data_IF_541698869233
#
_entry.id   IF_541698869233
#
_cell.length_a   1.000
_cell.length_b   1.000
_cell.length_c   1.000
_cell.angle_alpha   90.00
_cell.angle_beta   90.00
_cell.angle_gamma   90.00
#
_symmetry.space_group_name_H-M   'P 1'
#
loop_
_entity.id
_entity.type
_entity.pdbx_description
1 polymer ?
#
# COMPACT_ATOMS: atom_id res chain seq x y z
N UNK A 1 -41.49 11.84 13.96
CA UNK A 1 -41.33 10.35 13.51
C UNK A 1 -40.06 10.11 12.74
N UNK A 2 -38.84 9.09 13.02
CA UNK A 2 -37.38 8.97 12.35
C UNK A 2 -38.02 7.90 11.09
N UNK A 3 -37.79 8.50 9.85
CA UNK A 3 -38.02 7.79 8.79
C UNK A 3 -36.37 7.20 8.07
N UNK A 4 -35.82 6.33 7.75
CA UNK A 4 -34.63 6.24 6.59
C UNK A 4 -35.77 5.96 5.47
N UNK A 5 -35.17 6.66 4.53
CA UNK A 5 -35.92 6.35 3.37
C UNK A 5 -34.67 5.86 2.33
N UNK A 6 -35.44 3.71 1.89
CA UNK A 6 -34.14 3.48 1.73
C UNK A 6 -34.57 1.95 0.44
N UNK A 7 -33.69 1.96 -0.70
CA UNK A 7 -33.58 0.14 -0.95
C UNK A 7 -33.74 -0.96 -0.22
N UNK A 8 -34.24 -1.70 0.17
CA UNK A 8 -35.21 -2.68 0.77
C UNK A 8 -34.18 -3.70 1.15
N UNK A 9 -32.75 -3.31 0.77
CA UNK A 9 -32.34 -5.19 1.11
C UNK A 9 -30.65 -4.58 1.50
N UNK A 10 -31.22 -5.96 2.83
CA UNK A 10 -29.65 -5.78 3.90
C UNK A 10 -29.85 -5.11 4.94
N UNK A 11 -31.19 -4.38 5.38
CA UNK A 11 -31.34 -3.74 6.77
C UNK A 11 -31.92 -4.98 7.90
N UNK A 12 -31.04 -4.65 8.37
CA UNK A 12 -31.86 -5.22 10.22
C UNK A 12 -32.31 -4.51 11.43
N UNK A 13 -33.90 -4.39 11.29
CA UNK A 13 -34.33 -3.36 11.74
C UNK A 13 -34.41 -3.74 13.59
N UNK A 14 -34.19 -4.95 13.83
CA UNK A 14 -34.24 -5.41 15.36
C UNK A 14 -33.25 -4.83 15.65
N UNK A 15 -31.72 -4.78 15.04
CA UNK A 15 -30.88 -4.36 15.44
C UNK A 15 -30.48 -2.67 15.44
N UNK A 16 -31.75 -2.17 14.85
CA UNK A 16 -31.28 -0.42 14.44
C UNK A 16 -32.07 0.50 15.26
N UNK A 17 -31.98 1.46 15.68
CA UNK A 17 -32.43 1.91 16.12
C UNK A 17 -32.98 3.80 16.02
N UNK A 18 -33.26 4.97 16.39
CA UNK A 18 -33.41 6.48 16.06
C UNK A 18 -31.93 7.10 15.53
N UNK A 19 -30.77 6.45 15.83
CA UNK A 19 -29.68 6.88 15.53
C UNK A 19 -28.72 5.65 14.72
N UNK A 20 -28.74 5.18 14.68
CA UNK A 20 -28.07 4.37 14.42
C UNK A 20 -28.72 3.03 13.36
N UNK A 21 -28.45 2.52 11.97
CA UNK A 21 -28.57 1.67 10.79
C UNK A 21 -27.84 0.75 11.15
N UNK A 22 -28.04 -0.38 11.17
CA UNK A 22 -27.27 -2.29 11.25
C UNK A 22 -28.15 -2.96 9.79
N UNK A 23 -26.80 -2.98 8.86
CA UNK A 23 -27.01 -3.47 7.61
C UNK A 23 -25.96 -5.07 7.81
N UNK A 24 -26.59 -5.88 6.99
CA UNK A 24 -25.61 -7.19 7.02
C UNK A 24 -26.04 -7.55 5.60
N UNK A 25 -24.67 -8.14 5.49
CA UNK A 25 -24.38 -9.26 3.93
C UNK A 25 -24.84 -7.57 2.72
N UNK A 26 -23.58 -6.29 3.03
CA UNK A 26 -23.71 -5.17 2.51
C UNK A 26 -23.04 -5.91 1.11
N UNK A 27 -24.24 -5.25 0.03
CA UNK A 27 -23.61 -5.58 -1.21
C UNK A 27 -22.99 -4.23 -2.03
N UNK A 28 -22.28 -4.35 -3.22
CA UNK A 28 -21.83 -3.33 -3.71
C UNK A 28 -22.75 -2.39 -4.21
N UNK A 29 -24.08 -3.05 -4.68
CA UNK A 29 -25.35 -2.17 -5.38
C UNK A 29 -26.24 -1.37 -4.08
N UNK A 30 -25.60 -1.55 -2.78
CA UNK A 30 -25.70 -0.68 -1.42
C UNK A 30 -25.34 0.53 -1.40
N UNK A 31 -24.10 0.92 -2.05
CA UNK A 31 -23.69 1.88 -2.42
C UNK A 31 -24.66 3.40 -2.84
N UNK A 32 -24.44 4.28 -2.01
CA UNK A 32 -25.11 5.14 -2.59
C UNK A 32 -25.83 6.60 -1.37
N UNK A 33 -26.34 7.57 -1.64
CA UNK A 33 -26.97 8.49 -0.54
C UNK A 33 -28.19 7.69 0.33
N UNK A 34 -28.09 7.88 1.19
CA UNK A 34 -28.75 7.34 2.70
C UNK A 34 -29.20 9.01 3.66
N UNK A 35 -30.54 9.09 3.73
CA UNK A 35 -30.85 9.97 4.15
C UNK A 35 -31.82 10.01 5.42
N UNK A 36 -31.58 10.46 6.40
CA UNK A 36 -32.10 10.31 7.97
C UNK A 36 -33.23 11.37 7.64
N UNK A 37 -34.31 11.14 8.08
CA UNK A 37 -35.55 12.41 8.30
C UNK A 37 -36.23 12.01 9.50
N UNK A 38 -36.47 13.31 9.88
CA UNK A 38 -37.08 13.44 11.57
C UNK A 38 -38.52 14.67 10.94
N UNK A 39 -39.49 14.32 11.59
CA UNK A 39 -40.40 14.98 11.33
C UNK A 39 -41.08 15.17 12.76
N UNK A 40 -41.42 16.31 13.17
CA UNK A 40 -41.73 16.79 14.49
C UNK A 40 -43.56 16.81 14.07
N UNK A 41 -44.09 16.30 15.05
CA UNK A 41 -45.96 16.17 14.98
C UNK A 41 -46.50 17.18 15.03
N UNK A 42 -48.31 17.72 15.06
CA UNK A 42 -48.51 18.97 15.48
C UNK A 42 -48.55 19.11 16.66
N UNK A 43 -48.28 21.28 16.29
CA UNK A 43 -49.32 21.37 15.36
C UNK A 43 -48.03 22.29 14.60
N UNK A 44 -46.50 21.79 14.59
CA UNK A 44 -45.66 22.50 13.97
C UNK A 44 -45.23 22.05 12.63
N UNK A 45 -45.16 20.53 12.63
CA UNK A 45 -45.21 20.20 11.43
C UNK A 45 -43.62 20.13 10.98
N UNK A 46 -42.53 20.24 11.22
CA UNK A 46 -41.28 20.44 10.84
C UNK A 46 -40.35 19.58 10.18
N UNK A 47 -39.83 18.74 9.88
CA UNK A 47 -39.36 18.17 9.18
C UNK A 47 -37.54 17.92 9.06
N UNK A 48 -36.66 17.89 9.32
CA UNK A 48 -35.63 18.05 8.91
C UNK A 48 -35.00 16.42 7.69
N UNK A 49 -33.74 16.78 7.31
CA UNK A 49 -33.51 15.92 6.73
C UNK A 49 -31.70 15.94 6.46
N UNK A 50 -30.78 15.31 6.64
CA UNK A 50 -29.77 15.19 6.38
C UNK A 50 -29.56 13.93 5.72
N UNK A 51 -28.32 13.98 4.94
CA UNK A 51 -27.99 12.73 3.87
C UNK A 51 -26.84 13.15 4.22
N UNK A 52 -26.14 11.12 3.82
CA UNK A 52 -24.68 11.27 3.56
C UNK A 52 -24.42 10.37 2.35
N UNK A 53 -23.38 10.14 1.56
CA UNK A 53 -22.99 9.03 1.21
C UNK A 53 -22.28 7.86 1.62
N UNK A 54 -22.73 6.51 1.23
CA UNK A 54 -21.97 5.43 0.96
C UNK A 54 -21.24 4.74 0.42
N UNK A 55 -19.96 4.62 0.52
CA UNK A 55 -19.33 3.72 -0.56
C UNK A 55 -19.20 2.47 -0.20
N UNK A 56 -19.40 1.23 -0.68
CA UNK A 56 -19.17 -0.41 -0.48
C UNK A 56 -17.81 -0.66 -1.22
N UNK A 57 -16.73 -0.88 -0.10
CA UNK A 57 -15.43 -1.37 -0.50
C UNK A 57 -15.01 -2.63 -0.33
N UNK A 58 -14.77 -2.86 -1.42
CA UNK A 58 -13.68 -4.52 -1.83
C UNK A 58 -12.47 -4.39 -2.04
N UNK A 59 -11.61 -4.89 -1.12
CA UNK A 59 -10.59 -4.21 -1.24
C UNK A 59 -9.56 -5.66 -2.10
N UNK A 60 -8.45 -5.79 -2.29
CA UNK A 60 -7.58 -6.57 -3.06
C UNK A 60 -7.64 -8.09 -2.00
N UNK A 61 -7.49 -9.44 -2.75
CA UNK A 61 -7.25 -10.54 -1.74
C UNK A 61 -5.70 -10.51 -1.89
N UNK A 62 -5.41 -9.97 -2.61
CA UNK A 62 -3.86 -9.78 -2.75
C UNK A 62 -2.92 -8.36 -2.81
N UNK A 63 -1.75 -9.06 -2.25
CA UNK A 63 -1.13 -7.57 -2.12
C UNK A 63 -0.65 -7.34 -3.60
N UNK A 64 0.09 -5.97 -3.77
CA UNK A 64 0.26 -5.60 -5.56
C UNK A 64 1.24 -6.17 -5.41
N UNK A 65 1.28 -6.04 -6.89
CA UNK A 65 2.18 -6.94 -7.76
C UNK A 65 3.62 -5.98 -8.77
N UNK A 66 4.68 -6.09 -8.47
CA UNK A 66 5.45 -5.41 -9.59
C UNK A 66 6.29 -6.12 -10.56
N UNK A 67 5.86 -5.68 -11.82
CA UNK A 67 7.26 -6.14 -12.80
C UNK A 67 7.73 -5.45 -14.08
N UNK A 68 9.04 -5.72 -14.71
CA UNK A 68 9.65 -4.77 -14.87
C UNK A 68 10.74 -4.45 -14.64
N UNK A 69 11.15 -4.81 -13.20
CA UNK A 69 12.46 -4.64 -12.21
C UNK A 69 13.45 -5.48 -12.85
N UNK A 70 14.59 -5.43 -13.01
CA UNK A 70 15.58 -5.96 -13.61
C UNK A 70 16.36 -6.58 -12.29
N UNK A 71 17.71 -7.52 -12.49
CA UNK A 71 17.56 -8.31 -11.35
C UNK A 71 19.33 -7.26 -10.90
N UNK A 72 19.47 -6.56 -11.56
CA UNK A 72 20.50 -5.75 -10.82
C UNK A 72 20.67 -4.25 -12.02
N UNK A 73 21.04 -3.22 -11.25
CA UNK A 73 21.23 -1.59 -12.08
C UNK A 73 22.67 -0.83 -11.76
N UNK A 74 23.00 -0.28 -12.89
CA UNK A 74 24.06 0.53 -12.94
C UNK A 74 23.38 1.91 -12.98
N UNK A 75 24.44 3.00 -12.52
CA UNK A 75 23.98 4.46 -12.16
C UNK A 75 23.99 4.83 -13.78
N UNK A 76 22.83 5.41 -13.96
CA UNK A 76 22.50 5.35 -15.31
C UNK A 76 21.85 5.10 -16.23
N UNK A 77 21.43 3.82 -15.64
CA UNK A 77 20.52 3.05 -16.44
C UNK A 77 19.47 3.15 -16.22
N UNK A 78 18.10 2.79 -17.02
CA UNK A 78 16.60 3.59 -17.17
C UNK A 78 15.54 2.36 -16.28
N UNK A 79 15.34 2.56 -15.05
CA UNK A 79 14.48 1.90 -14.58
C UNK A 79 13.40 1.91 -14.76
N UNK A 80 12.39 0.92 -15.20
CA UNK A 80 10.78 0.65 -16.05
C UNK A 80 10.26 -0.01 -15.09
N UNK A 81 9.33 0.27 -14.47
CA UNK A 81 8.72 -1.19 -13.80
C UNK A 81 7.02 -0.23 -13.54
N UNK A 82 5.97 -1.67 -13.25
CA UNK A 82 4.79 -1.50 -13.00
C UNK A 82 4.30 -1.80 -11.85
N UNK A 83 3.28 -1.22 -11.32
CA UNK A 83 3.17 -2.15 -9.82
C UNK A 83 1.23 -2.24 -10.40
N UNK A 84 1.10 -3.85 -9.72
CA UNK A 84 -0.70 -3.36 -10.28
C UNK A 84 -0.98 -4.03 -8.89
N UNK A 85 -2.63 -3.47 -8.75
CA UNK A 85 -3.43 -4.03 -7.47
C UNK A 85 -4.70 -4.32 -8.48
N UNK A 86 -4.92 -6.32 -8.03
CA UNK A 86 -5.77 -6.61 -8.97
C UNK A 86 -7.22 -6.44 -8.19
N UNK A 87 -8.25 -6.13 -9.28
CA UNK A 87 -9.93 -6.52 -8.46
C UNK A 87 -9.94 -6.02 -7.25
N UNK A 88 -10.04 -4.90 -7.52
CA UNK A 88 -11.03 -3.87 -6.00
C UNK A 88 -11.72 -2.95 -6.95
N UNK A 89 -12.87 -2.36 -5.69
CA UNK A 89 -13.93 -1.27 -5.64
C UNK A 89 -13.42 -0.47 -4.36
N UNK A 90 -13.57 0.88 -4.67
CA UNK A 90 -12.86 1.53 -6.01
C UNK A 90 -11.31 0.64 -6.26
N UNK A 91 -11.36 1.31 -7.14
CA UNK A 91 -9.35 0.77 -7.65
C UNK A 91 -8.67 1.57 -6.59
N UNK A 92 -7.78 0.61 -6.56
CA UNK A 92 -6.47 1.11 -5.10
C UNK A 92 -5.77 2.12 -6.16
N UNK A 93 -5.26 2.88 -4.92
CA UNK A 93 -4.38 3.87 -5.67
C UNK A 93 -3.18 3.30 -5.07
N UNK A 94 -2.45 3.77 -5.98
CA UNK A 94 -1.08 3.37 -6.16
C UNK A 94 0.34 4.07 -6.45
N UNK A 95 1.08 4.16 -5.17
CA UNK A 95 1.94 4.96 -4.87
C UNK A 95 3.63 4.46 -5.13
N UNK A 96 4.61 4.88 -5.07
CA UNK A 96 5.96 4.78 -5.28
C UNK A 96 6.85 5.53 -4.89
N UNK A 97 7.81 4.88 -3.68
CA UNK A 97 8.80 5.51 -3.18
C UNK A 97 10.03 4.49 -3.57
N UNK A 98 11.08 5.00 -3.62
CA UNK A 98 12.51 4.86 -3.67
C UNK A 98 13.20 4.90 -2.30
N UNK A 99 13.50 4.05 -1.61
CA UNK A 99 14.71 4.00 -0.33
C UNK A 99 13.88 4.62 0.64
N UNK A 100 12.13 4.45 0.89
CA UNK A 100 11.45 5.00 1.61
C UNK A 100 11.07 6.85 1.03
N UNK A 101 11.56 7.01 0.47
CA UNK A 101 11.30 8.87 -0.51
C UNK A 101 10.31 8.42 -1.61
N UNK A 102 9.34 9.55 -1.67
CA UNK A 102 8.51 9.99 -2.68
C UNK A 102 9.08 9.76 -4.26
N UNK A 103 8.68 8.92 -4.93
CA UNK A 103 9.44 9.26 -5.88
C UNK A 103 8.13 10.65 -6.82
N UNK A 104 9.11 12.24 -7.52
CA UNK A 104 8.20 12.86 -8.20
C UNK A 104 6.74 12.36 -9.24
N UNK A 105 5.94 13.09 -9.43
CA UNK A 105 4.85 12.73 -10.06
C UNK A 105 5.46 12.49 -11.51
N UNK A 106 6.56 13.54 -11.83
CA UNK A 106 6.42 13.45 -13.25
C UNK A 106 7.47 11.95 -13.79
N UNK A 107 7.75 11.15 -13.51
CA UNK A 107 8.37 9.69 -13.26
C UNK A 107 7.53 9.16 -13.12
N UNK A 108 5.68 9.25 -12.65
CA UNK A 108 5.17 8.02 -12.00
C UNK A 108 3.98 8.32 -12.81
N UNK A 109 3.47 7.40 -13.82
CA UNK A 109 2.37 7.26 -14.93
C UNK A 109 1.07 6.52 -14.43
N UNK A 110 -0.10 6.80 -14.02
CA UNK A 110 -1.11 6.44 -13.44
C UNK A 110 -1.79 5.98 -14.57
N UNK A 111 -2.56 4.70 -14.43
CA UNK A 111 -2.98 4.23 -16.07
C UNK A 111 -4.31 4.43 -15.06
N UNK A 112 -5.37 4.39 -16.09
CA UNK A 112 -6.82 4.56 -16.38
C UNK A 112 -7.41 2.84 -15.52
N UNK A 113 -8.13 2.89 -14.50
CA UNK A 113 -8.21 1.82 -13.93
C UNK A 113 -9.05 1.02 -14.98
N UNK A 114 -8.85 -0.27 -15.32
CA UNK A 114 -9.11 -1.60 -15.96
C UNK A 114 -10.29 -2.32 -15.21
N UNK A 115 -11.59 -1.91 -15.44
CA UNK A 115 -12.64 -2.69 -14.93
C UNK A 115 -13.29 -3.73 -15.78
N UNK A 116 -13.17 -4.63 -14.84
CA UNK A 116 -13.95 -6.01 -15.11
C UNK A 116 -15.67 -5.79 -15.35
N UNK A 117 -16.12 -6.46 -16.41
CA UNK A 117 -17.41 -6.37 -16.80
C UNK A 117 -18.27 -7.34 -16.36
N UNK A 118 -18.23 -7.88 -15.90
CA UNK A 118 -18.53 -9.24 -15.05
C UNK A 118 -18.79 -9.09 -13.55
N UNK A 119 -17.93 -8.59 -13.10
CA UNK A 119 -17.47 -8.51 -11.23
C UNK A 119 -17.87 -7.69 -11.29
N UNK A 120 -17.64 -6.11 -12.26
CA UNK A 120 -17.70 -4.91 -11.92
C UNK A 120 -16.22 -4.24 -11.01
N UNK A 121 -15.95 -5.08 -10.62
CA UNK A 121 -14.17 -4.55 -10.15
C UNK A 121 -12.85 -4.29 -10.83
N UNK A 122 -12.19 -3.27 -9.83
CA UNK A 122 -11.07 -2.76 -10.90
C UNK A 122 -9.59 -2.53 -10.71
N UNK A 123 -8.85 -2.90 -11.62
CA UNK A 123 -7.69 -3.66 -11.88
C UNK A 123 -6.81 -1.93 -12.19
N UNK A 124 -6.09 -1.53 -10.68
CA UNK A 124 -5.19 -0.25 -10.55
C UNK A 124 -3.80 -0.31 -11.04
N UNK A 125 -2.63 0.37 -12.54
CA UNK A 125 -1.79 0.29 -12.68
C UNK A 125 -1.20 1.51 -12.05
N UNK A 126 0.44 0.89 -11.96
CA UNK A 126 1.20 2.79 -11.91
C UNK A 126 2.41 2.38 -12.26
N UNK A 127 2.49 2.62 -13.67
CA UNK A 127 4.47 2.74 -14.08
C UNK A 127 5.21 3.41 -12.67
N UNK A 128 6.46 3.68 -13.42
CA UNK A 128 7.19 4.45 -12.91
C UNK A 128 8.22 4.17 -14.29
N UNK A 129 9.16 5.50 -14.28
CA UNK A 129 10.00 5.74 -15.20
C UNK A 129 11.39 6.63 -14.86
N UNK A 130 12.30 6.35 -14.46
CA UNK A 130 13.62 7.19 -13.77
C UNK A 130 15.03 6.30 -14.26
N UNK A 131 15.70 7.74 -14.44
CA UNK A 131 17.44 7.40 -14.28
C UNK A 131 17.95 6.93 -13.45
N UNK A 132 18.44 5.89 -13.19
CA UNK A 132 18.77 5.13 -11.90
C UNK A 132 19.95 6.18 -11.47
N UNK A 133 20.64 6.70 -10.41
CA UNK A 133 21.76 7.48 -9.81
C UNK A 133 22.31 7.04 -8.69
N UNK A 134 23.62 7.43 -8.34
CA UNK A 134 24.11 7.03 -7.70
C UNK A 134 23.50 6.81 -6.12
N UNK A 135 23.20 8.17 -6.03
CA UNK A 135 22.42 8.16 -4.36
C UNK A 135 21.13 7.31 -3.89
N UNK A 136 20.33 6.38 -5.33
CA UNK A 136 19.60 5.81 -5.15
C UNK A 136 19.97 4.34 -4.43
N UNK A 137 21.71 4.22 -4.67
CA UNK A 137 22.03 3.11 -3.85
C UNK A 137 22.32 3.51 -2.25
N UNK A 138 21.52 2.53 -1.60
CA UNK A 138 21.88 2.52 -0.23
C UNK A 138 22.92 1.37 0.56
N UNK A 139 23.99 1.41 0.87
CA UNK A 139 24.49 0.26 1.07
C UNK A 139 24.59 -0.60 0.52
N UNK A 140 25.07 -0.51 -1.42
CA UNK A 140 24.78 -0.61 -2.12
C UNK A 140 23.34 -1.59 -2.85
N UNK A 141 22.47 -1.59 -2.84
CA UNK A 141 20.93 -1.90 -2.99
C UNK A 141 19.67 -0.38 -3.24
N UNK A 142 19.28 -0.53 -4.42
CA UNK A 142 18.31 0.26 -4.16
C UNK A 142 17.14 -0.26 -3.68
N UNK A 143 16.03 0.51 -2.86
CA UNK A 143 15.07 0.20 -2.26
C UNK A 143 13.49 0.80 -3.33
N UNK A 144 13.14 -0.03 -4.36
CA UNK A 144 11.81 0.20 -4.75
C UNK A 144 10.59 0.06 -4.36
N UNK A 145 9.37 0.70 -3.58
CA UNK A 145 8.30 -0.26 -2.77
C UNK A 145 7.21 0.66 -3.79
N UNK A 146 6.25 -0.21 -4.02
CA UNK A 146 5.09 0.28 -4.11
C UNK A 146 3.51 -0.04 -2.84
N UNK A 147 3.12 1.31 -2.83
CA UNK A 147 1.90 1.21 -1.67
C UNK A 147 0.86 0.95 -2.42
N UNK A 148 -0.34 0.13 -2.29
CA UNK A 148 -1.41 -0.34 -2.68
C UNK A 148 -2.63 0.58 -1.74
N UNK A 149 -3.67 1.38 -1.66
CA UNK A 149 -4.72 1.69 -0.82
C UNK A 149 -5.71 2.10 -0.99
N UNK A 150 -6.48 1.57 -0.47
CA UNK A 150 -8.02 2.56 -0.18
C UNK A 150 -8.47 3.09 0.90
N UNK A 151 -8.90 4.52 0.42
CA UNK A 151 -9.44 4.80 2.11
C UNK A 151 -8.30 4.55 3.48
N UNK A 152 -9.08 4.56 4.35
CA UNK A 152 -8.28 3.93 5.56
C UNK A 152 -8.47 2.77 5.93
N UNK A 153 -9.08 1.73 5.05
CA UNK A 153 -9.76 0.47 5.31
C UNK A 153 -8.68 -0.74 4.57
N UNK A 154 -7.95 -0.57 3.79
CA UNK A 154 -6.68 -0.95 2.98
C UNK A 154 -5.95 -0.66 2.40
N UNK A 155 -4.34 -0.81 2.99
CA UNK A 155 -3.24 -0.57 3.09
C UNK A 155 -2.34 -1.62 2.88
N UNK A 156 -1.92 -2.03 1.65
CA UNK A 156 -0.57 -3.04 1.56
C UNK A 156 0.52 -2.37 0.61
N UNK A 157 1.55 -3.42 0.80
CA UNK A 157 2.82 -2.80 0.16
C UNK A 157 3.99 -3.51 -0.34
N UNK A 158 4.62 -4.00 -1.24
CA UNK A 158 5.61 -4.48 -2.10
C UNK A 158 6.79 -3.48 -2.46
N UNK A 159 7.98 -4.64 -1.69
CA UNK A 159 9.50 -4.05 -1.55
C UNK A 159 10.04 -4.86 -2.48
N UNK A 160 11.08 -4.13 -3.68
CA UNK A 160 11.89 -4.90 -4.35
C UNK A 160 13.63 -4.55 -4.34
N UNK A 161 13.99 -5.03 -3.78
CA UNK A 161 15.43 -4.14 -3.02
C UNK A 161 16.71 -5.37 -4.29
N UNK A 162 16.80 -4.24 -5.32
CA UNK A 162 17.97 -4.21 -6.64
C UNK A 162 19.18 -3.85 -6.31
N UNK A 163 20.22 -5.47 -6.41
CA UNK A 163 22.17 -4.96 -6.18
C UNK A 163 22.00 -4.28 -7.23
N UNK A 164 22.81 -3.07 -6.47
CA UNK A 164 23.88 -2.31 -7.50
C UNK A 164 24.85 -3.13 -8.43
N UNK A 165 25.00 -3.34 -9.90
CA UNK A 165 25.79 -3.94 -10.29
C UNK A 165 27.66 -3.08 -10.67
N UNK A 166 28.17 -3.98 -9.42
CA UNK A 166 29.22 -3.87 -9.28
C UNK A 166 30.45 -4.00 -10.23
N UNK A 167 30.88 -3.67 -11.29
CA UNK A 167 32.09 -4.14 -11.73
C UNK A 167 32.87 -5.22 -11.18
N UNK A 168 32.83 -6.96 -10.82
CA UNK A 168 33.86 -7.52 -9.99
C UNK A 168 35.35 -7.17 -10.69
N UNK A 169 35.84 -6.22 -9.78
CA UNK A 169 37.63 -6.55 -9.88
C UNK A 169 38.05 -7.83 -9.88
N UNK A 170 37.91 -8.94 -10.96
CA UNK A 170 39.45 -9.76 -11.17
C UNK A 170 40.56 -9.26 -10.58
N UNK A 171 40.73 -9.78 -9.55
CA UNK A 171 42.17 -9.53 -8.69
C UNK A 171 42.44 -10.60 -9.80
N UNK A 172 43.57 -10.19 -10.76
CA UNK A 172 44.56 -10.59 -11.57
C UNK A 172 45.87 -10.25 -10.64
N UNK A 173 45.81 -11.14 -9.62
CA UNK A 173 47.28 -11.22 -8.71
C UNK A 173 48.43 -11.35 -9.91
N UNK A 174 48.93 -10.70 -10.93
CA UNK A 174 50.67 -11.18 -11.09
C UNK A 174 50.89 -10.61 -9.87
N UNK A 175 51.57 -11.92 -9.13
CA UNK A 175 52.40 -11.22 -7.96
C UNK A 175 53.51 -11.09 -8.51
N UNK A 176 53.93 -9.66 -8.74
CA UNK A 176 55.53 -9.58 -8.85
C UNK A 176 56.44 -9.60 -8.46
N UNK A 177 56.38 -10.70 -8.02
CA UNK A 177 58.19 -11.04 -7.33
C UNK A 177 58.83 -11.02 -8.43
N UNK A 178 60.00 -10.53 -8.67
CA UNK A 178 60.81 -10.65 -9.80
C UNK A 178 61.65 -11.95 -9.95
N UNK A 179 61.63 -12.58 -10.50
CA UNK A 179 62.84 -12.97 -10.89
C UNK A 179 62.36 -13.68 -13.02
N UNK A 180 63.64 -13.09 -13.84
CA UNK A 180 63.82 -13.41 -15.34
C UNK A 180 63.84 -14.27 -15.01
N UNK A 181 62.86 -15.57 -16.12
CA UNK A 181 63.17 -16.62 -16.73
C UNK A 181 62.55 -16.73 -18.00
N UNK A 182 64.06 -16.81 -18.78
CA UNK A 182 63.94 -16.44 -20.75
C UNK A 182 62.73 -17.01 -21.08
N UNK A 183 62.74 -16.83 -22.50
CA UNK A 183 62.04 -17.69 -23.65
C UNK A 183 62.66 -18.85 -24.03
N UNK A 184 62.12 -19.69 -23.57
CA UNK A 184 62.37 -21.00 -24.74
C UNK A 184 61.64 -21.51 -25.43
N UNK A 185 61.49 -21.57 -26.69
CA UNK A 185 60.29 -22.28 -28.32
C UNK A 185 60.43 -23.74 -27.64
N UNK A 186 59.69 -25.25 -27.98
CA UNK A 186 59.51 -26.19 -28.59
C UNK A 186 58.65 -26.81 -27.16
N UNK A 187 58.13 -27.75 -27.83
CA UNK A 187 57.47 -28.86 -29.00
C UNK A 187 56.08 -29.33 -28.88
N UNK A 188 55.39 -29.54 -29.61
CA UNK A 188 54.39 -30.59 -29.90
C UNK A 188 54.65 -32.33 -29.32
N UNK A 189 54.27 -32.74 -28.62
CA UNK A 189 53.94 -34.10 -28.82
C UNK A 189 51.98 -34.38 -27.83
N UNK A 190 51.77 -35.08 -28.75
CA UNK A 190 50.40 -36.02 -28.10
C UNK A 190 50.69 -37.26 -27.27
N UNK A 191 49.90 -37.49 -26.39
CA UNK A 191 49.13 -38.87 -26.04
C UNK A 191 48.92 -38.80 -24.96
N UNK A 192 46.96 -39.36 -24.68
CA UNK A 192 46.46 -40.12 -23.85
C UNK A 192 46.64 -40.36 -22.22
N UNK A 193 45.44 -40.64 -21.35
CA UNK A 193 44.72 -41.11 -20.77
C UNK A 193 45.53 -41.33 -19.33
N UNK A 194 45.28 -42.10 -18.27
CA UNK A 194 44.21 -42.25 -17.59
C UNK A 194 45.06 -41.72 -15.93
N UNK A 195 44.47 -41.42 -15.29
CA UNK A 195 43.62 -42.22 -13.79
C UNK A 195 43.04 -41.47 -13.16
N UNK A 196 41.93 -42.15 -12.86
CA UNK A 196 40.52 -41.94 -11.60
C UNK A 196 41.09 -42.24 -9.90
N UNK A 197 40.49 -41.04 -9.25
CA UNK A 197 40.42 -41.37 -7.63
C UNK A 197 40.09 -40.65 -6.78
N UNK A 198 38.30 -41.08 -6.72
CA UNK A 198 37.95 -40.43 -5.65
C UNK A 198 37.73 -40.02 -4.68
N UNK A 199 37.51 -39.89 -3.49
CA UNK A 199 36.43 -39.68 -2.19
C UNK A 199 36.38 -38.60 -1.06
N UNK A 200 35.32 -38.04 -1.41
CA UNK A 200 35.08 -37.40 0.21
C UNK A 200 35.77 -36.25 1.56
N UNK A 201 35.05 -35.06 1.06
CA UNK A 201 34.44 -35.06 2.19
C UNK A 201 33.57 -34.33 2.62
N UNK A 202 32.18 -34.54 3.33
CA UNK A 202 31.20 -33.81 3.40
C UNK A 202 31.12 -32.78 4.95
N UNK A 203 30.36 -31.72 4.41
CA UNK A 203 29.59 -31.19 6.05
C UNK A 203 29.97 -30.60 7.65
N UNK A 204 29.87 -29.29 7.67
CA UNK A 204 30.02 -28.94 8.95
C UNK A 204 28.42 -28.26 9.02
N UNK A 205 27.47 -28.36 9.52
CA UNK A 205 26.43 -27.48 9.45
C UNK A 205 26.50 -26.89 11.28
N UNK A 206 26.33 -25.45 11.32
CA UNK A 206 25.56 -24.82 12.91
C UNK A 206 24.97 -24.22 12.93
N UNK A 207 23.44 -25.52 13.61
CA UNK A 207 22.25 -24.65 14.14
C UNK A 207 22.63 -24.34 15.19
N UNK A 208 21.55 -23.19 15.63
CA UNK A 208 21.84 -22.48 16.71
C UNK A 208 20.57 -21.77 16.86
N UNK A 209 19.09 -22.49 17.62
CA UNK A 209 18.49 -22.13 18.09
C UNK A 209 18.58 -21.52 19.43
N UNK A 210 17.90 -20.35 19.47
CA UNK A 210 17.46 -19.50 20.65
C UNK A 210 16.45 -18.59 20.57
N UNK A 211 15.39 -18.42 21.60
CA UNK A 211 14.06 -17.93 21.82
C UNK A 211 14.37 -16.84 22.83
N UNK A 212 13.77 -15.23 22.29
CA UNK A 212 13.24 -14.07 23.49
C UNK A 212 14.46 -13.44 24.11
N UNK A 213 14.19 -11.59 24.58
CA UNK A 213 12.62 -11.69 25.02
C UNK A 213 12.22 -10.08 24.08
N UNK A 214 10.93 -10.01 25.02
CA UNK A 214 10.62 -8.50 25.04
C UNK A 214 11.36 -7.37 25.42
N UNK A 215 10.67 -6.20 25.19
CA UNK A 215 10.64 -4.63 25.86
C UNK A 215 11.40 -3.73 24.95
N UNK A 216 11.60 -2.56 25.00
CA UNK A 216 10.13 -1.76 25.13
C UNK A 216 10.50 -0.04 24.60
N UNK A 217 9.75 0.16 24.08
CA UNK A 217 9.37 1.79 23.96
C UNK A 217 10.39 2.44 23.28
N UNK A 218 9.61 3.15 22.21
CA UNK A 218 9.84 4.81 22.33
C UNK A 218 8.59 5.65 21.37
N UNK A 219 8.36 6.63 22.08
CA UNK A 219 7.23 6.67 21.50
C UNK A 219 6.88 7.44 20.53
N UNK A 220 5.84 7.02 19.48
CA UNK A 220 5.07 8.07 18.50
C UNK A 220 3.72 8.79 19.35
N UNK A 221 4.24 10.37 19.04
CA UNK A 221 3.14 11.92 19.35
C UNK A 221 2.26 10.97 18.30
N UNK A 222 0.98 10.51 19.41
CA UNK A 222 -0.33 10.90 17.99
C UNK A 222 -0.60 12.15 17.94
N UNK A 223 -0.20 13.00 17.48
CA UNK A 223 -0.82 14.43 16.87
C UNK A 223 -2.23 14.34 16.79
N UNK A 224 -3.01 13.94 17.60
CA UNK A 224 -4.56 14.17 17.08
C UNK A 224 -4.79 14.78 16.60
N UNK A 225 -5.69 14.33 15.13
CA UNK A 225 -6.37 15.30 14.55
C UNK A 225 -7.91 15.56 15.38
N UNK A 226 -8.34 16.06 16.90
CA UNK A 226 -9.08 16.33 17.43
C UNK A 226 -9.24 17.62 17.70
N UNK A 227 -8.70 18.71 16.91
CA UNK A 227 -8.54 19.87 16.82
C UNK A 227 -10.03 20.38 15.53
N UNK A 228 -9.79 20.04 15.07
CA UNK A 228 -10.98 20.08 13.60
C UNK A 228 -12.82 19.63 14.08
N UNK A 229 -12.25 18.48 14.47
CA UNK A 229 -13.78 17.58 15.03
C UNK A 229 -14.18 18.51 16.28
N UNK A 230 -13.53 18.95 17.15
CA UNK A 230 -14.49 19.38 18.40
C UNK A 230 -14.98 20.70 17.86
N UNK A 231 -14.46 21.86 17.11
CA UNK A 231 -14.79 23.00 16.47
C UNK A 231 -16.27 22.55 16.07
N UNK A 232 -16.45 21.83 15.07
CA UNK A 232 -17.62 21.33 14.11
C UNK A 232 -18.77 20.85 15.09
N UNK A 233 -18.39 20.15 16.30
CA UNK A 233 -19.43 19.73 17.14
C UNK A 233 -19.65 20.53 18.65
N UNK A 234 -18.43 21.53 18.42
CA UNK A 234 -19.09 22.39 19.48
C UNK A 234 -20.08 23.87 18.74
N UNK A 235 -19.65 23.94 17.47
CA UNK A 235 -20.26 24.60 16.70
C UNK A 235 -22.33 24.20 16.22
N UNK A 236 -22.24 23.21 16.45
CA UNK A 236 -23.42 22.06 15.90
C UNK A 236 -24.27 22.25 17.21
N UNK A 237 -23.61 21.84 19.02
CA UNK A 237 -24.13 21.80 20.07
C UNK A 237 -24.83 23.45 20.22
N UNK A 238 -23.94 24.42 19.60
CA UNK A 238 -24.31 26.06 20.23
C UNK A 238 -25.46 26.13 19.30
N UNK A 239 -26.03 25.33 18.08
CA UNK A 239 -26.65 25.76 17.17
C UNK A 239 -28.14 25.29 18.06
N UNK A 240 -27.90 23.56 17.80
CA UNK A 240 -29.17 23.19 18.67
C UNK A 240 -29.62 23.72 19.92
N UNK A 241 -28.73 24.28 20.96
CA UNK A 241 -29.27 24.53 22.28
C UNK A 241 -29.61 26.21 21.86
N UNK A 242 -29.30 26.83 21.39
CA UNK A 242 -30.08 27.98 20.80
C UNK A 242 -31.12 28.08 19.76
N UNK A 243 -31.56 26.86 19.29
CA UNK A 243 -32.75 26.44 18.29
C UNK A 243 -33.69 26.34 19.38
N UNK A 244 -33.14 25.40 20.44
CA UNK A 244 -34.24 24.45 21.49
C UNK A 244 -34.50 25.59 22.36
N UNK A 245 -33.78 26.96 22.66
CA UNK A 245 -34.03 28.09 23.85
C UNK A 245 -35.37 28.62 22.93
N UNK A 246 -35.07 29.25 21.51
CA UNK A 246 -36.21 29.97 20.86
C UNK A 246 -37.11 29.04 20.49
N UNK A 247 -36.88 28.01 20.10
CA UNK A 247 -38.82 26.93 20.47
C UNK A 247 -39.46 27.28 21.76
N UNK A 248 -38.61 27.08 22.94
CA UNK A 248 -39.64 27.32 24.27
C UNK A 248 -39.37 28.65 24.04
N UNK A 249 -39.15 29.53 23.69
CA UNK A 249 -39.24 30.78 24.11
C UNK A 249 -40.80 31.46 23.21
N UNK A 250 -40.88 30.90 21.66
CA UNK A 250 -41.93 30.74 20.79
C UNK A 250 -43.06 29.77 21.58
N UNK A 251 -43.17 28.96 22.39
CA UNK A 251 -44.17 28.37 22.63
C UNK A 251 -45.10 29.05 24.33
N UNK A 252 -43.82 29.59 24.57
CA UNK A 252 -44.56 30.24 25.80
C UNK A 252 -45.27 31.77 25.22
N UNK A 253 -45.10 32.24 24.38
CA UNK A 253 -45.76 33.29 23.84
C UNK A 253 -47.32 33.13 23.25
#
# INVERSE_FOLDING_TARGET
MVRVAQRQAGFTRSLSNESHVVMKAVETNYAGKYSCEVSADAPSFHTIIVSGDMEVIEPPIEQPSVTGVQARYRPGDILRANCTSHNSKPAANLTWTINDVPIPAQYVKLYRPIRDTFTGLETSIAGVNFMVAHDHFVKGKLKLKCSASIHQLYHETIEQLVPEDRPRILATGVSASGHSISLYQGTVHESEQTDQSDAYLTVNGYKADKSSPLASSSGSLQIDSYVKVCWVTFYICIICTVMVYSIRYLMVT
#
